data_IF_699041076034
#
_entry.id   IF_699041076034
#
_cell.length_a   1.000
_cell.length_b   1.000
_cell.length_c   1.000
_cell.angle_alpha   90.00
_cell.angle_beta   90.00
_cell.angle_gamma   90.00
#
_symmetry.space_group_name_H-M   'P 1'
#
loop_
_entity.id
_entity.type
_entity.pdbx_description
1 polymer ?
#
# COMPACT_ATOMS: atom_id res chain seq x y z
N UNK A 1 -19.73 8.93 -0.82
CA UNK A 1 -19.18 7.80 -0.75
C UNK A 1 -18.26 7.49 -0.01
N UNK A 2 -17.54 6.90 0.90
CA UNK A 2 -16.65 7.13 1.27
C UNK A 2 -15.83 5.19 0.84
N UNK A 3 -15.02 4.76 0.32
CA UNK A 3 -14.63 3.42 0.36
C UNK A 3 -13.31 3.09 0.44
N UNK A 4 -12.98 2.34 0.99
CA UNK A 4 -11.22 1.83 1.41
C UNK A 4 -11.21 0.67 0.59
N UNK A 5 -10.50 1.02 -0.39
CA UNK A 5 -9.26 -0.16 -1.00
C UNK A 5 -8.48 -1.22 0.26
N UNK A 6 -9.25 -2.95 -0.12
CA UNK A 6 -8.27 -3.56 0.89
C UNK A 6 -7.39 -4.17 0.21
N UNK A 7 -6.01 -4.58 0.13
CA UNK A 7 -4.74 -4.91 -0.56
C UNK A 7 -4.54 -6.36 0.58
N UNK A 8 -4.40 -7.57 0.02
CA UNK A 8 -3.77 -8.33 0.57
C UNK A 8 -2.63 -9.07 -0.03
N UNK A 9 -1.65 -9.10 0.14
CA UNK A 9 -0.13 -9.84 -0.66
C UNK A 9 0.59 -10.64 0.15
N UNK A 10 1.06 -11.31 -0.48
CA UNK A 10 2.46 -12.36 -0.33
C UNK A 10 3.45 -12.83 -1.45
N UNK A 11 4.47 -12.41 -1.30
CA UNK A 11 5.83 -12.66 -1.73
C UNK A 11 5.39 -12.10 -3.24
N UNK A 12 4.94 -10.88 -3.56
CA UNK A 12 4.83 -10.19 -4.60
C UNK A 12 4.86 -8.90 -4.84
N UNK A 13 5.69 -8.09 -4.14
CA UNK A 13 6.68 -7.12 -4.24
C UNK A 13 6.24 -5.76 -5.64
N UNK A 14 6.84 -6.12 -6.66
CA UNK A 14 6.64 -5.29 -7.90
C UNK A 14 4.99 -5.30 -8.22
N UNK A 15 4.19 -6.50 -7.38
CA UNK A 15 2.79 -6.55 -8.59
C UNK A 15 2.33 -5.95 -7.18
N UNK A 16 2.57 -5.66 -6.30
CA UNK A 16 2.09 -4.88 -4.70
C UNK A 16 2.77 -3.72 -5.12
N UNK A 17 3.43 -3.08 -5.96
CA UNK A 17 3.59 -1.94 -5.61
C UNK A 17 2.90 -0.94 -7.02
N UNK A 18 2.59 -1.79 -8.51
CA UNK A 18 1.32 -1.43 -9.34
C UNK A 18 0.54 -1.51 -8.76
N UNK A 19 -0.64 -2.65 -8.10
CA UNK A 19 -1.62 -2.44 -7.47
C UNK A 19 -1.96 -1.05 -6.62
N UNK A 20 -1.18 -0.53 -5.68
CA UNK A 20 -1.16 0.22 -5.16
C UNK A 20 -0.82 1.83 -5.65
N UNK A 21 0.21 1.75 -7.33
CA UNK A 21 -0.07 2.92 -7.95
C UNK A 21 -1.44 3.24 -8.32
N UNK A 22 -1.86 2.00 -9.11
CA UNK A 22 -3.39 2.09 -9.87
C UNK A 22 -4.60 2.39 -8.78
N UNK A 23 -4.68 1.95 -7.33
CA UNK A 23 -5.58 1.81 -6.26
C UNK A 23 -5.79 3.58 -5.71
N UNK A 24 -4.31 4.27 -5.74
CA UNK A 24 -4.08 5.64 -5.68
C UNK A 24 -5.05 6.31 -6.96
N UNK A 25 -5.09 6.11 -8.18
CA UNK A 25 -5.28 6.76 -8.84
C UNK A 25 -7.32 6.95 -9.31
N UNK A 26 -7.09 5.23 -9.04
CA UNK A 26 -8.53 4.83 -8.57
C UNK A 26 -9.36 6.26 -7.92
N UNK A 27 -8.84 6.36 -6.85
CA UNK A 27 -9.64 7.62 -5.90
C UNK A 27 -10.32 6.95 -4.69
N UNK A 28 -9.83 6.03 -3.97
CA UNK A 28 -10.29 5.02 -2.91
C UNK A 28 -10.23 6.20 -2.11
N UNK A 29 -10.68 6.95 -0.92
CA UNK A 29 -10.43 7.37 0.34
C UNK A 29 -9.52 6.89 0.94
N UNK A 30 -9.36 5.49 1.06
CA UNK A 30 -8.24 5.09 2.13
C UNK A 30 -7.73 4.00 1.28
N UNK A 31 -6.65 3.45 1.85
CA UNK A 31 -5.95 2.27 1.12
C UNK A 31 -5.37 1.33 2.34
N UNK A 32 -6.08 0.45 2.90
CA UNK A 32 -5.29 -0.80 3.42
C UNK A 32 -4.89 -1.89 3.38
N UNK A 33 -3.23 -2.39 3.34
CA UNK A 33 -2.65 -3.45 2.93
C UNK A 33 -1.96 -4.41 4.24
N UNK A 34 -2.69 -5.33 3.69
CA UNK A 34 -2.39 -6.87 4.87
C UNK A 34 -1.14 -7.44 4.16
N UNK A 35 -0.17 -7.29 4.75
CA UNK A 35 1.38 -8.51 4.70
C UNK A 35 1.06 -9.70 5.02
N UNK A 36 0.86 -10.53 4.46
CA UNK A 36 0.55 -12.29 4.85
C UNK A 36 1.62 -12.27 5.01
N UNK A 37 2.53 -12.05 5.69
CA UNK A 37 3.86 -12.94 6.16
C UNK A 37 4.68 -13.21 5.11
N UNK A 38 4.68 -11.41 4.10
CA UNK A 38 6.26 -12.20 3.14
C UNK A 38 7.50 -11.62 3.01
N UNK A 39 8.62 -12.45 2.18
CA UNK A 39 9.88 -12.61 2.49
C UNK A 39 10.57 -12.21 1.42
N UNK A 40 10.14 -11.27 0.97
CA UNK A 40 10.55 -10.93 -0.22
C UNK A 40 11.37 -9.31 -0.53
N UNK A 41 11.47 -8.88 0.34
CA UNK A 41 11.57 -7.30 0.54
C UNK A 41 10.09 -6.43 1.02
N UNK A 42 9.20 -7.02 0.90
CA UNK A 42 7.14 -6.21 0.72
C UNK A 42 7.04 -5.75 2.42
N UNK A 43 7.65 -6.33 3.32
CA UNK A 43 8.01 -5.64 4.90
C UNK A 43 8.43 -4.63 4.53
N UNK A 44 9.99 -4.24 4.54
CA UNK A 44 10.59 -3.03 3.92
C UNK A 44 10.57 -2.49 3.40
N UNK A 45 9.90 -2.53 1.88
CA UNK A 45 8.94 -1.58 0.88
C UNK A 45 8.16 -0.68 1.70
N UNK A 46 7.08 -1.83 2.45
CA UNK A 46 5.63 -0.88 3.31
C UNK A 46 6.42 -0.06 4.59
N UNK A 47 7.44 -0.47 5.31
CA UNK A 47 7.86 0.09 6.02
C UNK A 47 8.78 1.61 5.32
N UNK A 48 8.75 1.33 4.72
CA UNK A 48 9.56 2.85 3.82
C UNK A 48 8.50 3.76 3.36
N UNK A 49 7.21 3.33 3.43
CA UNK A 49 6.11 4.63 2.79
C UNK A 49 5.98 5.60 3.60
N UNK A 50 6.15 6.80 3.87
CA UNK A 50 5.53 8.09 4.22
C UNK A 50 4.16 7.71 4.45
N UNK A 51 3.44 8.48 5.27
CA UNK A 51 2.17 9.02 5.34
C UNK A 51 1.92 9.94 4.41
N UNK A 52 1.02 9.79 2.77
CA UNK A 52 0.59 11.14 2.51
C UNK A 52 0.28 12.14 3.57
N UNK A 53 1.33 13.14 3.87
CA UNK A 53 0.81 13.97 4.29
C UNK A 53 1.25 14.63 5.77
N UNK A 54 2.35 13.95 6.61
CA UNK A 54 2.86 14.52 7.80
C UNK A 54 4.02 15.36 7.09
N UNK A 55 4.05 16.71 6.75
CA UNK A 55 5.09 17.26 6.64
C UNK A 55 5.25 18.08 8.11
N UNK A 56 6.63 17.94 8.51
CA UNK A 56 6.81 18.05 9.93
C UNK A 56 6.67 20.06 9.83
N UNK A 57 5.62 20.67 10.23
CA UNK A 57 5.84 21.98 10.21
C UNK A 57 5.08 22.42 10.91
#
# INVERSE_FOLDING_TARGET
>A
MKCTALIVTFNRLEKLKKSVRETVKAGFSSIVIVNNGSSDGTREWLSSLSEPGINDT
#
